data_IF_797899172200
#
_entry.id   IF_797899172200
#
_cell.length_a   1.000
_cell.length_b   1.000
_cell.length_c   1.000
_cell.angle_alpha   90.00
_cell.angle_beta   90.00
_cell.angle_gamma   90.00
#
_symmetry.space_group_name_H-M   'P 1'
#
loop_
_entity.id
_entity.type
_entity.pdbx_description
1 polymer ?
#
# COMPACT_ATOMS: atom_id res chain seq x y z
N UNK A 1 38.20 -17.66 73.84
CA UNK A 1 39.55 -17.62 73.61
C UNK A 1 39.52 -17.33 71.97
N UNK A 2 40.09 -16.38 71.54
CA UNK A 2 40.38 -15.88 70.31
C UNK A 2 39.22 -16.16 68.83
N UNK A 3 39.22 -15.28 68.55
CA UNK A 3 38.51 -14.50 67.29
C UNK A 3 39.34 -14.28 66.24
N UNK A 4 39.51 -15.00 65.19
CA UNK A 4 40.44 -14.27 64.01
C UNK A 4 39.66 -13.87 62.85
N UNK A 5 39.73 -12.33 62.29
CA UNK A 5 38.93 -11.79 61.69
C UNK A 5 40.00 -11.91 60.71
N UNK A 6 39.22 -12.00 59.38
CA UNK A 6 39.86 -12.43 57.99
C UNK A 6 38.97 -11.17 57.70
N UNK A 7 39.35 -9.91 57.42
CA UNK A 7 38.78 -9.16 56.31
C UNK A 7 39.14 -9.12 54.88
N UNK A 8 38.16 -9.66 54.53
CA UNK A 8 38.34 -9.75 52.54
C UNK A 8 38.19 -8.71 52.13
N UNK A 9 39.15 -7.88 51.87
CA UNK A 9 39.68 -6.82 50.61
C UNK A 9 38.58 -6.57 49.51
N UNK A 10 37.40 -6.58 49.13
CA UNK A 10 36.80 -6.98 47.86
C UNK A 10 37.35 -5.20 46.99
N UNK A 11 38.59 -5.49 46.16
CA UNK A 11 38.98 -4.23 45.15
C UNK A 11 37.49 -4.58 44.50
N UNK A 12 36.92 -3.13 44.20
CA UNK A 12 36.71 -3.42 42.38
C UNK A 12 37.36 -2.83 41.45
N UNK A 13 37.03 -3.57 40.37
CA UNK A 13 38.01 -3.11 39.44
C UNK A 13 36.89 -1.68 38.92
N UNK A 14 37.93 -0.79 39.22
CA UNK A 14 37.34 0.20 38.67
C UNK A 14 36.67 -0.21 36.87
N UNK A 15 35.55 0.43 36.69
CA UNK A 15 35.44 0.70 35.41
C UNK A 15 35.68 1.77 34.80
N UNK A 16 36.89 1.56 33.90
CA UNK A 16 37.04 2.80 32.78
C UNK A 16 35.99 3.02 32.02
N UNK A 17 35.55 4.63 31.86
CA UNK A 17 34.05 4.74 30.48
C UNK A 17 35.00 3.95 29.16
N UNK A 18 34.66 3.24 28.69
CA UNK A 18 35.10 2.75 27.54
C UNK A 18 34.30 4.03 26.91
N UNK A 19 35.36 4.66 25.90
CA UNK A 19 35.17 5.82 25.14
C UNK A 19 34.39 5.05 23.70
N UNK A 20 33.18 5.49 23.67
CA UNK A 20 32.35 5.09 22.38
C UNK A 20 33.21 5.44 21.55
N UNK A 21 34.27 5.15 20.64
CA UNK A 21 34.38 5.03 19.65
C UNK A 21 33.09 5.56 18.24
N UNK A 22 32.40 6.11 18.32
CA UNK A 22 31.57 6.61 17.40
C UNK A 22 32.35 6.23 15.83
N UNK A 23 32.36 5.06 15.24
CA UNK A 23 32.86 4.52 14.06
C UNK A 23 31.94 5.45 13.05
N UNK A 24 32.39 5.83 12.30
CA UNK A 24 32.01 6.24 10.83
C UNK A 24 31.27 5.35 9.70
N UNK A 25 30.70 3.94 10.43
CA UNK A 25 30.22 2.85 9.67
C UNK A 25 29.13 2.89 10.27
N UNK A 26 28.21 3.73 11.16
CA UNK A 26 27.21 4.27 11.49
C UNK A 26 26.39 4.59 10.22
N UNK A 27 26.70 5.26 9.52
CA UNK A 27 25.96 6.46 8.41
C UNK A 27 25.75 5.44 7.56
N UNK A 28 26.78 4.26 6.96
CA UNK A 28 27.10 3.61 5.98
C UNK A 28 25.83 3.05 5.95
N UNK A 29 25.87 1.80 7.13
CA UNK A 29 24.83 0.89 7.43
C UNK A 29 23.47 1.01 7.61
N UNK A 30 22.68 2.57 7.68
CA UNK A 30 21.99 3.20 7.97
C UNK A 30 21.01 3.12 6.66
N UNK A 31 22.23 3.29 5.77
CA UNK A 31 21.29 3.71 4.10
C UNK A 31 21.35 2.18 3.27
N UNK A 32 22.41 1.65 3.75
CA UNK A 32 22.43 0.06 3.60
C UNK A 32 21.11 -0.91 3.67
N UNK A 33 20.74 -0.33 4.64
CA UNK A 33 19.43 -1.29 5.40
C UNK A 33 18.43 -1.52 4.67
N UNK A 34 17.82 -0.14 3.52
CA UNK A 34 16.37 0.25 2.85
C UNK A 34 17.10 -0.70 1.72
N UNK A 35 17.83 -0.42 1.01
CA UNK A 35 18.23 -1.31 0.33
C UNK A 35 18.22 -2.86 0.18
N UNK A 36 18.86 -3.16 0.86
CA UNK A 36 18.82 -4.65 1.43
C UNK A 36 17.53 -5.03 1.37
N UNK A 37 16.67 -4.45 2.45
CA UNK A 37 15.04 -4.92 2.28
C UNK A 37 14.31 -4.52 1.10
N UNK A 38 14.76 -3.88 0.29
CA UNK A 38 13.84 -3.18 -1.01
C UNK A 38 14.70 -4.84 -1.98
N UNK A 39 15.81 -5.25 -1.88
CA UNK A 39 16.01 -6.55 -2.83
C UNK A 39 15.55 -7.78 -2.30
N UNK A 40 14.88 -7.93 -0.76
CA UNK A 40 14.61 -9.17 0.27
C UNK A 40 12.85 -8.90 -0.72
N UNK A 41 12.01 -7.75 -0.93
CA UNK A 41 11.28 -7.28 -1.19
C UNK A 41 10.88 -8.16 -3.17
N UNK A 42 11.95 -7.71 -3.20
CA UNK A 42 12.18 -8.13 -4.87
C UNK A 42 12.09 -9.65 -5.23
N UNK A 43 12.96 -10.23 -4.18
CA UNK A 43 13.12 -11.70 -4.45
C UNK A 43 11.95 -12.13 -3.95
N UNK A 44 11.72 -11.70 -3.09
CA UNK A 44 10.25 -12.43 -2.62
C UNK A 44 8.79 -11.97 -3.69
N UNK A 45 9.03 -11.20 -4.30
CA UNK A 45 7.88 -10.48 -5.35
C UNK A 45 8.58 -11.93 -6.66
N UNK A 46 9.37 -11.88 -6.73
CA UNK A 46 9.77 -13.33 -7.63
C UNK A 46 9.41 -14.84 -7.54
N UNK A 47 9.30 -15.14 -5.50
CA UNK A 47 9.41 -16.35 -5.55
C UNK A 47 7.52 -15.97 -5.48
N UNK A 48 6.73 -15.36 -5.40
CA UNK A 48 5.10 -15.09 -5.66
C UNK A 48 4.91 -15.25 -7.25
N UNK A 49 5.50 -14.61 -8.01
CA UNK A 49 4.97 -14.73 -9.31
C UNK A 49 5.54 -16.38 -9.65
N UNK A 50 6.57 -17.28 -9.24
CA UNK A 50 7.30 -18.08 -10.23
C UNK A 50 5.74 -19.06 -9.33
N UNK A 51 5.72 -18.91 -8.00
CA UNK A 51 4.64 -19.70 -7.47
C UNK A 51 3.25 -20.06 -7.91
N UNK A 52 3.15 -18.62 -8.22
CA UNK A 52 1.49 -18.06 -8.44
C UNK A 52 1.27 -18.74 -10.42
N UNK A 53 2.25 -18.86 -10.92
CA UNK A 53 2.11 -19.23 -12.29
C UNK A 53 2.59 -20.87 -12.44
N UNK A 54 3.42 -21.48 -11.59
CA UNK A 54 3.63 -22.88 -11.24
C UNK A 54 2.64 -23.94 -11.06
N UNK A 55 1.65 -23.35 -9.92
CA UNK A 55 1.26 -23.87 -9.06
C UNK A 55 -0.41 -22.91 -8.96
N UNK A 56 -0.79 -23.16 -10.15
CA UNK A 56 -2.69 -22.43 -10.00
C UNK A 56 -3.61 -22.97 -9.36
N UNK A 57 -3.18 -24.18 -8.91
CA UNK A 57 -4.62 -25.05 -8.26
C UNK A 57 -4.88 -24.86 -6.55
N UNK A 58 -5.71 -24.65 -5.80
CA UNK A 58 -5.08 -24.80 -4.60
C UNK A 58 -5.93 -23.45 -3.43
N UNK A 59 -5.36 -22.32 -4.26
CA UNK A 59 -5.65 -21.10 -3.26
C UNK A 59 -6.53 -20.35 -3.73
N UNK A 60 -7.84 -20.52 -4.59
CA UNK A 60 -8.18 -19.89 -5.17
C UNK A 60 -9.58 -19.60 -4.18
N UNK A 61 -9.48 -20.65 -3.32
CA UNK A 61 -11.22 -19.93 -2.00
C UNK A 61 -10.46 -18.86 -1.30
N UNK A 62 -8.86 -18.76 -1.38
CA UNK A 62 -8.87 -17.71 -0.12
C UNK A 62 -8.73 -16.68 -0.73
N UNK A 63 -7.91 -16.84 -2.28
CA UNK A 63 -7.83 -15.54 -3.36
C UNK A 63 -9.52 -15.08 -3.01
N UNK A 64 -10.67 -15.67 -3.64
CA UNK A 64 -12.31 -15.25 -3.64
C UNK A 64 -12.25 -14.49 -1.99
N UNK A 65 -11.87 -15.37 -0.87
CA UNK A 65 -12.53 -14.42 0.45
C UNK A 65 -11.50 -13.35 0.59
N UNK A 66 -10.59 -13.39 0.26
CA UNK A 66 -9.29 -12.50 0.70
C UNK A 66 -9.97 -10.89 -0.29
N UNK A 67 -10.44 -10.94 -1.45
CA UNK A 67 -11.17 -10.31 -2.51
C UNK A 67 -12.74 -9.77 -1.76
N UNK A 68 -13.45 -10.82 -1.74
CA UNK A 68 -14.05 -10.28 -1.01
C UNK A 68 -14.38 -9.49 0.06
N UNK A 69 -12.95 -9.69 1.15
CA UNK A 69 -13.01 -8.86 2.52
C UNK A 69 -12.95 -7.48 2.00
N UNK A 70 -11.40 -7.31 0.58
CA UNK A 70 -10.71 -6.01 0.30
C UNK A 70 -12.58 -5.31 -0.55
N UNK A 71 -12.99 -6.11 -0.58
CA UNK A 71 -14.05 -5.25 -1.19
C UNK A 71 -15.26 -4.85 -0.60
N UNK A 72 -15.48 -6.05 0.48
CA UNK A 72 -16.22 -4.94 1.83
C UNK A 72 -15.51 -4.05 2.46
N UNK A 73 -14.11 -3.80 3.14
CA UNK A 73 -13.87 -3.20 3.64
C UNK A 73 -13.23 -1.49 2.94
N UNK A 74 -13.17 -1.64 1.84
CA UNK A 74 -12.63 -0.99 1.46
C UNK A 74 -13.39 0.22 -0.38
N UNK A 75 -14.61 -0.50 -0.37
CA UNK A 75 -15.65 0.38 -1.35
C UNK A 75 -16.07 1.58 -0.93
N UNK A 76 -16.55 1.27 0.64
CA UNK A 76 -17.37 2.76 1.48
C UNK A 76 -15.96 3.76 1.30
N UNK A 77 -14.97 3.65 1.80
CA UNK A 77 -14.40 4.77 1.97
C UNK A 77 -13.88 5.05 0.29
N UNK A 78 -13.47 4.47 -0.61
CA UNK A 78 -12.88 4.55 -1.95
C UNK A 78 -14.34 5.52 -2.12
N UNK A 79 -15.29 5.31 -2.55
CA UNK A 79 -16.44 5.60 -2.94
C UNK A 79 -16.09 7.42 -2.51
N UNK A 80 -16.35 7.20 -1.22
CA UNK A 80 -16.50 8.66 -0.96
C UNK A 80 -15.17 9.50 -0.81
N UNK A 81 -14.02 8.67 -0.44
CA UNK A 81 -12.54 9.75 -1.34
C UNK A 81 -12.56 10.14 -2.35
N UNK A 82 -13.01 9.47 -3.68
CA UNK A 82 -12.82 9.49 -4.71
C UNK A 82 -13.57 10.62 -5.14
N UNK A 83 -15.04 10.34 -5.16
CA UNK A 83 -16.73 11.35 -5.15
C UNK A 83 -15.54 13.29 -4.74
N UNK A 84 -15.04 12.76 -3.69
CA UNK A 84 -14.72 13.90 -2.90
C UNK A 84 -13.33 14.83 -3.36
N UNK A 85 -12.65 13.79 -3.73
CA UNK A 85 -11.31 14.16 -4.81
C UNK A 85 -11.28 14.42 -5.98
N UNK A 86 -12.47 13.99 -6.52
CA UNK A 86 -12.87 14.37 -8.28
C UNK A 86 -13.52 15.76 -8.22
N UNK A 87 -14.56 16.09 -7.58
CA UNK A 87 -15.04 17.24 -6.88
C UNK A 87 -13.99 18.38 -6.78
N UNK A 88 -12.85 18.24 -5.26
CA UNK A 88 -12.07 18.95 -4.81
C UNK A 88 -11.17 19.58 -5.75
N UNK A 89 -10.30 18.67 -6.18
CA UNK A 89 -8.72 18.66 -7.20
C UNK A 89 -9.36 19.13 -8.49
N UNK A 90 -9.56 17.75 -9.37
CA UNK A 90 -9.69 18.50 -10.98
C UNK A 90 -11.35 19.16 -10.96
N UNK A 91 -12.20 19.23 -10.15
CA UNK A 91 -13.50 19.59 -10.52
C UNK A 91 -13.58 21.11 -10.07
N UNK A 92 -13.13 21.51 -8.82
CA UNK A 92 -13.27 23.11 -8.71
C UNK A 92 -12.23 23.87 -8.61
N UNK A 93 -11.05 23.21 -8.50
CA UNK A 93 -9.47 23.68 -8.60
C UNK A 93 -9.16 24.04 -9.95
N UNK A 94 -9.63 22.52 -10.66
CA UNK A 94 -8.84 22.66 -12.55
C UNK A 94 -10.32 23.86 -13.00
N UNK A 95 -11.16 23.47 -12.47
CA UNK A 95 -12.69 24.16 -13.36
C UNK A 95 -11.82 25.96 -13.33
N UNK A 96 -12.07 26.62 -12.27
CA UNK A 96 -11.82 27.37 -12.05
C UNK A 96 -10.44 28.61 -12.90
N UNK A 97 -9.33 26.84 -12.99
CA UNK A 97 -8.52 27.34 -14.06
C UNK A 97 -8.60 27.77 -15.42
N UNK A 98 -9.80 26.73 -15.70
CA UNK A 98 -10.83 26.77 -17.10
C UNK A 98 -11.13 28.18 -17.79
N UNK A 99 -12.49 28.38 -16.10
CA UNK A 99 -13.10 29.46 -16.18
C UNK A 99 -12.34 30.77 -16.46
N UNK A 100 -11.23 30.87 -16.02
CA UNK A 100 -10.10 31.91 -15.97
C UNK A 100 -9.69 32.12 -17.08
N UNK A 101 -8.81 30.94 -18.05
CA UNK A 101 -9.05 31.09 -19.32
C UNK A 101 -9.94 31.26 -20.48
N UNK A 102 -10.91 31.04 -20.00
CA UNK A 102 -12.24 31.43 -20.49
C UNK A 102 -12.61 30.00 -21.95
N UNK A 103 -11.98 28.96 -21.56
CA UNK A 103 -12.04 27.46 -21.90
C UNK A 103 -13.23 26.56 -21.01
N UNK A 104 -14.38 26.98 -20.31
CA UNK A 104 -14.98 26.30 -19.67
C UNK A 104 -15.61 24.30 -20.14
N UNK A 105 -15.75 24.92 -21.65
CA UNK A 105 -15.85 23.56 -22.76
C UNK A 105 -14.82 22.64 -22.54
N UNK A 106 -13.72 23.07 -22.44
CA UNK A 106 -12.55 21.49 -22.30
C UNK A 106 -12.11 21.25 -21.03
N UNK A 107 -13.45 21.33 -19.70
CA UNK A 107 -13.67 20.53 -18.47
C UNK A 107 -13.63 19.15 -18.56
N UNK A 108 -14.37 18.93 -19.26
CA UNK A 108 -14.28 17.82 -19.72
C UNK A 108 -13.15 16.77 -20.00
N UNK A 109 -12.34 17.07 -21.26
CA UNK A 109 -11.11 16.30 -21.70
C UNK A 109 -10.14 16.38 -20.29
N UNK A 110 -9.93 17.52 -19.52
CA UNK A 110 -9.06 17.68 -18.59
C UNK A 110 -9.35 16.59 -17.68
N UNK A 111 -10.80 16.08 -17.50
CA UNK A 111 -11.18 15.28 -16.48
C UNK A 111 -10.69 13.83 -16.75
N UNK A 112 -10.63 13.55 -18.27
CA UNK A 112 -10.25 12.10 -18.49
C UNK A 112 -8.47 12.17 -18.43
N UNK A 113 -7.48 13.29 -18.78
CA UNK A 113 -6.09 13.48 -18.32
C UNK A 113 -6.12 13.06 -16.78
N UNK A 114 -6.29 14.05 -15.55
CA UNK A 114 -6.40 14.28 -14.22
C UNK A 114 -6.90 13.12 -13.66
N UNK A 115 -8.72 12.96 -13.88
CA UNK A 115 -9.20 11.77 -12.93
C UNK A 115 -9.35 10.54 -13.78
N UNK A 116 -8.97 9.98 -15.32
CA UNK A 116 -9.12 8.88 -15.30
C UNK A 116 -7.63 8.42 -15.06
N UNK A 117 -6.96 9.45 -15.65
CA UNK A 117 -5.08 8.52 -16.22
C UNK A 117 -4.46 8.29 -14.98
N UNK A 118 -4.91 9.37 -13.87
CA UNK A 118 -3.76 9.86 -12.69
C UNK A 118 -4.13 9.52 -11.44
N UNK A 119 -5.69 10.17 -11.02
CA UNK A 119 -6.23 10.39 -9.55
C UNK A 119 -6.59 9.33 -9.35
N UNK A 120 -7.93 8.60 -9.90
CA UNK A 120 -8.85 7.29 -9.55
C UNK A 120 -7.63 5.89 -9.37
N UNK A 121 -6.88 5.88 -10.19
CA UNK A 121 -5.31 4.79 -9.94
C UNK A 121 -5.02 4.93 -8.37
N UNK A 122 -4.43 6.31 -8.26
CA UNK A 122 -3.86 6.55 -7.02
C UNK A 122 -4.30 6.88 -5.99
N UNK A 123 -6.07 7.18 -6.03
CA UNK A 123 -6.77 7.19 -4.52
C UNK A 123 -6.81 5.62 -4.45
N UNK A 124 -7.31 5.12 -5.03
CA UNK A 124 -7.60 3.54 -5.00
C UNK A 124 -6.78 2.79 -4.69
N UNK A 125 -5.38 2.99 -4.91
CA UNK A 125 -4.01 2.54 -4.37
C UNK A 125 -3.84 2.98 -2.85
N UNK A 126 -4.16 4.17 -2.52
CA UNK A 126 -3.91 4.89 -1.06
C UNK A 126 -4.63 3.75 -0.42
N UNK A 127 -6.41 4.02 -0.72
CA UNK A 127 -7.32 3.21 -0.33
C UNK A 127 -6.99 2.00 0.40
N UNK A 128 -6.72 1.16 -0.85
CA UNK A 128 -6.04 -0.35 -0.36
C UNK A 128 -4.76 -0.65 0.65
N UNK A 129 -3.61 0.37 0.34
CA UNK A 129 -2.79 0.09 1.12
C UNK A 129 -2.67 0.71 2.46
N UNK A 130 -3.79 2.05 2.75
CA UNK A 130 -4.33 2.31 4.44
C UNK A 130 -5.04 0.99 4.94
N UNK A 131 -6.04 0.46 4.05
CA UNK A 131 -6.99 -0.74 4.99
C UNK A 131 -6.76 -1.94 4.92
N UNK A 132 -6.50 -2.49 3.74
CA UNK A 132 -5.68 -4.00 3.34
C UNK A 132 -3.90 -3.91 4.00
N UNK A 133 -3.63 -3.10 3.54
CA UNK A 133 -2.03 -3.06 3.65
C UNK A 133 -2.15 -3.36 5.45
N UNK A 134 -2.58 -2.38 6.19
CA UNK A 134 -2.73 -2.61 7.46
C UNK A 134 -3.15 -3.72 8.28
N UNK A 135 -4.48 -4.31 8.28
CA UNK A 135 -4.96 -5.56 8.13
C UNK A 135 -4.20 -6.51 7.80
N UNK A 136 -3.29 -6.79 6.56
CA UNK A 136 -2.69 -7.83 6.70
C UNK A 136 -1.24 -7.98 6.95
N UNK A 137 -0.88 -6.75 6.85
CA UNK A 137 0.52 -6.79 7.92
C UNK A 137 0.05 -7.05 9.51
N UNK A 138 -0.40 -6.59 10.28
CA UNK A 138 -1.17 -7.05 11.45
C UNK A 138 -1.91 -8.47 11.49
N UNK A 139 -2.21 -9.00 10.61
CA UNK A 139 -2.89 -10.53 10.56
C UNK A 139 -1.86 -11.61 10.84
N UNK A 140 -0.66 -10.72 9.56
CA UNK A 140 0.84 -11.45 9.42
C UNK A 140 2.22 -11.66 11.11
N UNK A 141 1.38 -10.28 11.16
CA UNK A 141 2.56 -9.59 12.53
C UNK A 141 2.14 -10.95 13.61
N UNK A 142 0.55 -11.00 14.01
CA UNK A 142 -0.02 -11.58 15.05
C UNK A 142 0.62 -13.16 14.88
N UNK A 143 -0.09 -13.56 13.58
CA UNK A 143 0.88 -15.15 13.59
C UNK A 143 1.87 -15.63 13.90
N UNK A 144 2.96 -14.68 13.52
CA UNK A 144 4.24 -14.46 13.52
C UNK A 144 5.14 -14.69 15.03
N UNK A 145 3.96 -13.99 15.82
CA UNK A 145 4.57 -13.41 17.21
C UNK A 145 4.02 -14.84 18.04
N UNK A 146 2.62 -15.45 17.25
CA UNK A 146 2.34 -17.14 17.72
C UNK A 146 3.31 -17.65 17.76
N UNK A 147 3.76 -18.03 16.97
CA UNK A 147 4.48 -18.97 16.42
C UNK A 147 3.98 -19.69 15.12
N UNK A 148 2.77 -19.21 15.07
CA UNK A 148 1.93 -20.30 13.83
C UNK A 148 2.60 -20.19 12.32
N UNK A 149 3.73 -19.58 11.79
CA UNK A 149 4.27 -19.65 11.01
C UNK A 149 5.53 -20.50 10.78
N UNK A 150 6.06 -20.76 11.94
CA UNK A 150 7.24 -21.59 12.27
C UNK A 150 6.73 -22.76 12.70
N UNK A 151 5.27 -22.92 13.43
CA UNK A 151 4.86 -24.57 13.52
C UNK A 151 4.40 -25.20 11.97
N UNK A 152 3.81 -24.07 10.79
CA UNK A 152 3.89 -24.62 9.45
C UNK A 152 4.93 -24.80 8.90
N UNK A 153 6.14 -24.25 9.06
CA UNK A 153 7.34 -25.11 8.50
C UNK A 153 8.02 -26.07 9.24
N UNK A 154 8.01 -26.67 9.98
CA UNK A 154 7.75 -28.07 10.71
C UNK A 154 6.97 -28.56 10.48
N UNK A 155 5.73 -28.48 10.49
CA UNK A 155 4.73 -29.56 9.32
C UNK A 155 5.19 -29.74 8.12
N UNK A 156 6.27 -29.20 7.68
CA UNK A 156 6.32 -29.36 6.03
C UNK A 156 5.50 -28.50 5.13
N UNK A 157 4.95 -27.28 5.16
CA UNK A 157 3.63 -26.59 4.96
C UNK A 157 4.70 -25.15 4.41
N UNK A 158 4.43 -24.89 3.13
CA UNK A 158 5.11 -23.41 2.92
C UNK A 158 4.61 -22.24 3.37
N UNK A 159 4.95 -21.08 3.99
CA UNK A 159 4.38 -20.50 4.43
C UNK A 159 3.93 -19.13 3.71
N UNK A 160 4.95 -18.98 2.38
CA UNK A 160 5.16 -18.26 1.65
C UNK A 160 3.76 -18.72 0.59
N UNK A 161 3.80 -20.24 0.44
CA UNK A 161 2.90 -20.72 -0.80
C UNK A 161 1.31 -20.39 -0.15
N UNK A 162 0.88 -20.44 0.86
CA UNK A 162 -0.28 -20.33 1.90
C UNK A 162 -0.45 -19.50 2.15
N UNK A 163 0.15 -18.20 2.71
CA UNK A 163 -0.71 -17.31 3.01
C UNK A 163 0.00 -15.88 2.33
N UNK A 164 0.95 -15.76 1.80
CA UNK A 164 1.54 -14.64 0.68
C UNK A 164 0.76 -14.88 -0.66
N UNK A 165 0.97 -15.62 -1.68
CA UNK A 165 0.68 -15.94 -2.73
C UNK A 165 -0.88 -15.58 -2.62
N UNK A 166 -2.08 -16.16 -1.93
CA UNK A 166 -3.05 -15.83 -2.40
C UNK A 166 -3.32 -14.33 -1.97
N UNK A 167 -2.87 -13.73 -1.20
CA UNK A 167 -2.67 -12.54 -0.70
C UNK A 167 -2.74 -11.51 -1.48
N UNK A 168 -1.26 -11.57 -2.19
CA UNK A 168 -0.74 -10.50 -3.08
C UNK A 168 -1.67 -11.06 -4.97
N UNK A 169 -2.20 -12.28 -5.43
CA UNK A 169 -3.16 -12.47 -6.34
C UNK A 169 -4.10 -11.90 -6.18
N UNK A 170 -4.88 -11.72 -4.89
CA UNK A 170 -5.85 -11.10 -4.54
C UNK A 170 -5.74 -9.64 -4.95
N UNK A 171 -5.04 -8.94 -3.89
CA UNK A 171 -4.75 -7.25 -3.80
C UNK A 171 -4.83 -6.81 -5.37
N UNK A 172 -3.61 -7.86 -6.20
CA UNK A 172 -3.41 -7.47 -7.78
C UNK A 172 -4.95 -7.47 -8.72
N UNK A 173 -5.38 -8.39 -8.42
CA UNK A 173 -6.71 -8.84 -9.18
C UNK A 173 -8.11 -7.70 -8.82
N UNK A 174 -8.02 -7.60 -7.51
CA UNK A 174 -9.08 -6.68 -7.01
C UNK A 174 -9.01 -4.81 -6.64
N UNK A 175 -7.39 -4.98 -6.54
CA UNK A 175 -7.09 -3.64 -6.79
C UNK A 175 -7.32 -3.07 -8.87
N UNK A 176 -7.10 -3.61 -9.25
CA UNK A 176 -7.53 -3.48 -10.55
C UNK A 176 -9.01 -3.16 -10.93
N UNK A 177 -9.62 -4.15 -10.36
CA UNK A 177 -11.35 -4.40 -10.60
C UNK A 177 -11.82 -2.74 -10.10
N UNK A 178 -11.31 -2.69 -8.48
CA UNK A 178 -12.01 -1.77 -8.26
C UNK A 178 -11.55 -0.43 -8.86
N UNK A 179 -10.17 -0.19 -9.46
CA UNK A 179 -10.23 0.94 -10.51
C UNK A 179 -11.63 1.39 -11.26
N UNK A 180 -12.22 0.37 -11.61
CA UNK A 180 -12.86 0.98 -12.66
C UNK A 180 -14.20 1.72 -11.51
N UNK A 181 -14.92 1.01 -10.48
CA UNK A 181 -15.76 1.99 -9.51
C UNK A 181 -14.48 3.19 -8.73
N UNK A 182 -13.91 3.44 -8.50
CA UNK A 182 -13.19 4.51 -8.44
C UNK A 182 -12.90 5.53 -9.65
N UNK A 183 -12.76 5.41 -10.85
CA UNK A 183 -13.20 5.98 -12.33
C UNK A 183 -14.40 6.94 -12.35
N UNK A 184 -15.49 5.39 -12.35
CA UNK A 184 -17.08 6.19 -12.05
C UNK A 184 -17.53 7.31 -10.82
N UNK A 185 -17.00 7.03 -9.81
CA UNK A 185 -17.26 8.14 -9.05
C UNK A 185 -16.10 9.24 -9.01
N UNK A 186 -14.71 9.01 -9.31
CA UNK A 186 -14.10 10.45 -9.37
C UNK A 186 -14.58 11.15 -10.60
N UNK A 187 -15.67 10.57 -11.81
CA UNK A 187 -16.18 11.30 -12.91
C UNK A 187 -17.43 12.25 -12.04
N UNK A 188 -18.23 11.13 -11.65
CA UNK A 188 -19.56 11.94 -10.50
C UNK A 188 -19.38 13.17 -9.73
N UNK A 189 -18.16 12.86 -9.02
CA UNK A 189 -17.59 14.69 -8.13
C UNK A 189 -17.20 15.43 -9.34
N UNK A 190 -16.60 14.92 -9.98
CA UNK A 190 -16.29 16.12 -10.86
C UNK A 190 -17.03 16.90 -11.62
N UNK A 191 -18.21 15.79 -12.33
CA UNK A 191 -19.38 16.43 -12.92
C UNK A 191 -20.47 17.36 -12.24
N UNK A 192 -20.24 16.44 -10.26
CA UNK A 192 -21.00 17.76 -9.66
C UNK A 192 -20.08 18.74 -9.38
N UNK A 193 -19.10 18.96 -9.78
CA UNK A 193 -18.15 20.37 -9.65
C UNK A 193 -18.42 21.20 -10.40
N UNK A 194 -18.45 20.25 -12.09
CA UNK A 194 -18.43 21.67 -12.86
C UNK A 194 -19.75 21.88 -13.49
N UNK A 195 -20.91 21.22 -13.18
CA UNK A 195 -22.35 21.32 -13.35
C UNK A 195 -23.05 22.18 -12.21
N UNK A 196 -23.39 21.37 -11.72
CA UNK A 196 -24.16 22.36 -10.34
C UNK A 196 -23.30 23.57 -9.90
N UNK A 197 -22.28 23.28 -9.69
CA UNK A 197 -20.83 24.51 -8.70
C UNK A 197 -20.67 25.80 -9.62
N UNK A 198 -19.88 25.36 -10.87
CA UNK A 198 -19.30 26.13 -11.79
C UNK A 198 -20.32 26.12 -13.07
N UNK A 199 -21.58 25.81 -12.75
CA UNK A 199 -22.86 26.37 -14.03
C UNK A 199 -22.21 26.22 -15.39
N UNK A 200 -20.85 25.09 -15.26
CA UNK A 200 -20.51 24.60 -16.96
C UNK A 200 -22.20 24.05 -17.52
N UNK A 201 -22.25 24.09 -19.00
CA UNK A 201 -22.98 23.50 -19.91
C UNK A 201 -23.16 21.70 -19.68
N UNK A 202 -23.87 21.25 -19.22
CA UNK A 202 -23.83 19.76 -18.73
C UNK A 202 -23.37 19.11 -20.41
N UNK A 203 -23.58 19.36 -21.80
CA UNK A 203 -23.73 18.94 -22.84
C UNK A 203 -22.26 18.69 -23.52
N UNK A 204 -21.75 20.53 -23.41
CA UNK A 204 -20.39 20.71 -23.39
C UNK A 204 -19.29 19.82 -22.67
N UNK A 205 -19.51 19.19 -21.26
CA UNK A 205 -19.10 18.82 -20.64
C UNK A 205 -18.65 17.65 -20.44
N UNK A 206 -19.86 16.98 -21.34
CA UNK A 206 -19.72 15.21 -21.74
C UNK A 206 -19.44 14.81 -23.13
N UNK A 207 -19.35 16.16 -23.95
CA UNK A 207 -18.95 16.03 -25.45
C UNK A 207 -17.62 16.11 -25.42
N UNK A 208 -16.50 17.33 -24.77
CA UNK A 208 -15.45 17.59 -24.53
C UNK A 208 -14.73 15.93 -23.47
N UNK A 209 -15.56 15.72 -22.58
CA UNK A 209 -15.06 14.24 -22.05
C UNK A 209 -15.19 12.81 -23.29
N UNK A 210 -16.08 12.37 -23.97
CA UNK A 210 -15.98 11.63 -24.33
C UNK A 210 -15.21 11.55 -25.60
N UNK A 211 -15.12 12.56 -26.47
CA UNK A 211 -13.83 13.18 -27.35
C UNK A 211 -12.54 12.97 -27.16
N UNK A 212 -12.41 12.79 -25.92
CA UNK A 212 -10.51 12.39 -25.31
C UNK A 212 -10.93 11.32 -24.91
N UNK A 213 -11.93 10.64 -24.23
CA UNK A 213 -12.03 9.45 -23.94
C UNK A 213 -11.38 8.19 -24.93
N UNK A 214 -10.57 7.28 -24.34
CA UNK A 214 -10.34 6.13 -25.58
C UNK A 214 -10.18 4.94 -24.16
N UNK A 215 -10.85 4.10 -24.78
CA UNK A 215 -10.37 2.13 -24.40
C UNK A 215 -9.09 2.23 -23.67
N UNK A 216 -7.90 2.40 -24.02
CA UNK A 216 -6.85 2.71 -23.84
C UNK A 216 -6.71 3.17 -22.90
N UNK A 217 -7.20 4.13 -22.57
CA UNK A 217 -7.53 4.63 -20.67
C UNK A 217 -7.58 4.09 -19.66
N UNK A 218 -8.54 3.44 -20.04
CA UNK A 218 -9.44 2.23 -19.14
C UNK A 218 -8.50 1.33 -18.70
N UNK A 219 -7.49 1.02 -19.75
CA UNK A 219 -6.97 -0.57 -19.57
C UNK A 219 -5.60 -0.37 -19.04
N UNK A 220 -5.11 1.02 -19.36
CA UNK A 220 -3.65 1.62 -18.93
C UNK A 220 -4.02 1.89 -17.49
N UNK A 221 -5.41 2.58 -17.32
CA UNK A 221 -5.76 2.61 -15.96
C UNK A 221 -5.53 0.92 -14.60
N UNK A 222 -6.64 0.24 -15.45
CA UNK A 222 -6.60 -0.79 -14.32
C UNK A 222 -5.24 -1.88 -14.51
N UNK A 223 -4.17 -1.72 -15.76
CA UNK A 223 -3.29 -2.57 -15.67
C UNK A 223 -1.68 -1.53 -14.68
N UNK A 224 -1.97 -0.43 -14.26
CA UNK A 224 -1.24 0.46 -14.19
C UNK A 224 -1.39 0.28 -11.99
N UNK A 225 -2.99 0.15 -11.61
CA UNK A 225 -3.79 0.20 -10.55
C UNK A 225 -3.40 -1.42 -10.24
N UNK A 226 -3.34 -2.48 -10.93
CA UNK A 226 -3.05 -3.51 -11.25
C UNK A 226 -1.91 -3.84 -10.07
N UNK A 227 -0.95 -3.44 -11.00
CA UNK A 227 0.46 -3.45 -10.52
C UNK A 227 1.07 -2.36 -8.91
N UNK A 228 -0.12 -1.39 -8.40
CA UNK A 228 0.19 -1.43 -7.37
C UNK A 228 -0.20 -2.21 -6.27
N UNK A 229 -1.82 -2.28 -6.55
CA UNK A 229 -2.30 -3.53 -5.70
C UNK A 229 -0.81 -5.00 -5.61
N UNK A 230 -0.34 -5.31 -6.30
CA UNK A 230 0.95 -6.38 -6.54
C UNK A 230 1.64 -5.76 -5.49
N UNK A 231 2.26 -4.29 -6.07
CA UNK A 231 3.56 -3.96 -5.17
C UNK A 231 2.82 -3.77 -3.28
N UNK A 232 1.75 -3.32 -3.14
CA UNK A 232 1.22 -3.26 -1.87
C UNK A 232 1.40 -4.36 -0.91
N UNK A 233 0.43 -5.71 -1.55
CA UNK A 233 0.42 -6.88 -1.41
C UNK A 233 2.03 -7.19 -0.83
N UNK A 234 2.82 -7.16 -1.53
CA UNK A 234 4.59 -7.75 -1.25
C UNK A 234 4.62 -7.11 0.00
N UNK A 235 4.58 -5.90 -0.33
CA UNK A 235 5.37 -4.92 0.87
C UNK A 235 4.76 -5.45 1.93
N UNK A 236 3.52 -5.35 2.18
CA UNK A 236 2.40 -5.81 3.51
C UNK A 236 2.94 -6.88 3.67
N UNK A 237 3.11 -8.20 3.07
CA UNK A 237 3.34 -9.17 3.35
C UNK A 237 4.43 -9.92 3.88
N UNK A 238 5.69 -9.11 3.34
CA UNK A 238 6.62 -8.51 3.60
C UNK A 238 6.98 -8.53 5.14
N UNK A 239 6.22 -7.09 5.76
CA UNK A 239 6.18 -6.12 6.78
C UNK A 239 6.13 -7.07 7.66
N UNK A 240 4.50 -7.96 7.60
CA UNK A 240 3.74 -8.66 8.47
C UNK A 240 4.88 -10.14 8.56
N UNK A 241 5.83 -10.39 7.81
CA UNK A 241 6.49 -11.40 7.84
C UNK A 241 7.75 -11.50 9.15
N UNK A 242 8.10 -10.37 8.90
CA UNK A 242 9.27 -9.50 9.61
C UNK A 242 8.41 -8.48 10.34
N UNK A 243 8.45 -8.69 11.84
CA UNK A 243 7.99 -7.69 12.70
C UNK A 243 9.22 -6.79 13.33
N UNK A 244 10.51 -7.80 13.76
CA UNK A 244 11.61 -7.16 14.04
C UNK A 244 11.83 -6.02 12.97
N UNK A 245 11.73 -6.00 11.57
CA UNK A 245 12.17 -4.78 11.04
C UNK A 245 11.80 -3.55 11.55
N UNK A 246 10.14 -3.24 12.25
CA UNK A 246 10.01 -2.20 12.54
C UNK A 246 10.97 -1.22 13.85
N UNK A 247 10.62 -0.24 13.56
CA UNK A 247 11.90 0.62 14.87
C UNK A 247 10.54 0.45 15.95
N UNK A 248 11.83 -0.31 16.82
CA UNK A 248 11.12 -0.51 18.04
C UNK A 248 11.07 0.81 18.66
N UNK A 249 9.60 0.99 19.22
CA UNK A 249 9.19 2.33 20.10
C UNK A 249 9.50 1.92 21.46
N UNK A 250 10.29 1.47 21.73
CA UNK A 250 10.84 0.68 23.28
C UNK A 250 11.65 2.06 22.96
N UNK A 251 12.59 2.76 22.51
CA UNK A 251 13.93 3.46 22.61
C UNK A 251 13.60 4.88 23.60
N UNK A 252 12.07 4.74 23.94
CA UNK A 252 11.93 6.05 24.30
C UNK A 252 10.94 6.30 25.97
N UNK A 253 11.94 5.55 27.14
CA UNK A 253 11.80 5.93 28.01
C UNK A 253 12.74 5.71 29.22
#
# INVERSE_FOLDING_TARGET
>A
MTSTDISVSSRRPSREPEAKTRTLGGLGSSVAKPFEQAGEMVRLLGVVLYSAIRHPMGYWGEVRDQMFLTLRLCSIPMIISTIAFGLGAPGLQGGNIFYLFGIPERLGSFFIMASVREFAPWINAMIIAGVMGTAITADLGARRIREEIDAMEVLGVDPIRTLVVPRVVALTLITGLMDIVALVFGVVGGYIAAVPILEANPSAFVASFFDNATTTDIWASVVKTSLFGMIIGVVCCYKGMNPGAAPSVSARR
#
